data_IF_733280744462
#
_entry.id   IF_733280744462
#
_cell.length_a   1.000
_cell.length_b   1.000
_cell.length_c   1.000
_cell.angle_alpha   90.00
_cell.angle_beta   90.00
_cell.angle_gamma   90.00
#
_symmetry.space_group_name_H-M   'P 1'
#
loop_
_entity.id
_entity.type
_entity.pdbx_description
1 polymer ?
#
# COMPACT_ATOMS: atom_id res chain seq x y z
N UNK A 1 -38.67 -74.65 -6.94
CA UNK A 1 -37.70 -74.65 -7.98
C UNK A 1 -37.35 -73.33 -7.25
N UNK A 2 -35.71 -73.11 -7.50
CA UNK A 2 -34.92 -71.29 -7.19
C UNK A 2 -35.70 -70.24 -8.15
N UNK A 3 -36.04 -69.18 -7.29
CA UNK A 3 -36.63 -68.30 -7.81
C UNK A 3 -35.34 -67.93 -9.28
N UNK A 4 -35.46 -67.33 -10.45
CA UNK A 4 -35.07 -66.80 -11.46
C UNK A 4 -34.03 -65.06 -11.05
N UNK A 5 -33.68 -65.12 -11.55
CA UNK A 5 -32.77 -63.53 -11.38
C UNK A 5 -33.65 -62.61 -11.54
N UNK A 6 -34.26 -62.75 -12.57
CA UNK A 6 -35.62 -61.48 -12.67
C UNK A 6 -36.62 -61.66 -12.05
N UNK A 7 -36.85 -62.54 -11.54
CA UNK A 7 -37.82 -62.82 -10.44
C UNK A 7 -37.33 -61.83 -9.14
N UNK A 8 -36.10 -62.39 -9.09
CA UNK A 8 -35.84 -61.38 -7.71
C UNK A 8 -35.30 -60.58 -7.40
N UNK A 9 -35.23 -59.66 -8.81
CA UNK A 9 -34.70 -58.56 -8.90
C UNK A 9 -36.46 -57.60 -9.13
N UNK A 10 -37.69 -58.27 -9.56
CA UNK A 10 -38.72 -57.58 -9.51
C UNK A 10 -39.65 -57.56 -8.22
N UNK A 11 -38.68 -58.77 -7.50
CA UNK A 11 -39.91 -58.64 -6.27
C UNK A 11 -38.57 -57.87 -5.07
N UNK A 12 -37.19 -57.27 -5.52
CA UNK A 12 -36.41 -55.97 -5.11
C UNK A 12 -37.07 -54.98 -4.95
N UNK A 13 -37.36 -54.64 -6.64
CA UNK A 13 -38.02 -53.10 -6.72
C UNK A 13 -39.00 -52.91 -5.92
N UNK A 14 -40.22 -53.93 -6.38
CA UNK A 14 -41.34 -53.35 -5.17
C UNK A 14 -40.98 -53.62 -3.64
N UNK A 15 -40.59 -54.20 -3.09
CA UNK A 15 -39.93 -54.06 -1.78
C UNK A 15 -39.59 -53.11 -1.85
N UNK A 16 -38.27 -52.32 -2.44
CA UNK A 16 -37.89 -50.84 -2.58
C UNK A 16 -38.81 -49.84 -2.26
N UNK A 17 -39.37 -49.68 -3.51
CA UNK A 17 -40.31 -48.87 -3.70
C UNK A 17 -41.95 -48.85 -2.17
N UNK A 18 -42.09 -50.19 -1.91
CA UNK A 18 -42.74 -49.79 -0.86
C UNK A 18 -41.70 -48.71 0.86
N UNK A 19 -41.01 -49.60 1.05
CA UNK A 19 -39.61 -48.79 1.69
C UNK A 19 -39.73 -47.09 1.60
N UNK A 20 -39.16 -46.80 0.16
CA UNK A 20 -39.37 -45.41 -0.31
C UNK A 20 -40.65 -44.74 0.40
N UNK A 21 -41.61 -45.33 -0.17
CA UNK A 21 -43.02 -44.64 0.10
C UNK A 21 -42.93 -44.46 1.97
N UNK A 22 -42.86 -45.38 2.72
CA UNK A 22 -42.70 -45.55 4.41
C UNK A 22 -42.02 -44.01 4.44
N UNK A 23 -40.56 -44.62 4.00
CA UNK A 23 -39.97 -43.44 3.89
C UNK A 23 -40.24 -41.62 4.03
N UNK A 24 -40.99 -41.59 2.84
CA UNK A 24 -41.44 -40.26 2.35
C UNK A 24 -42.64 -39.87 3.03
N UNK A 25 -43.36 -40.97 3.85
CA UNK A 25 -44.13 -40.15 4.57
C UNK A 25 -43.85 -40.45 6.12
N UNK A 26 -42.87 -40.89 6.25
CA UNK A 26 -42.42 -40.60 7.62
C UNK A 26 -41.44 -39.07 7.86
N UNK A 27 -41.21 -38.82 6.36
CA UNK A 27 -40.23 -37.51 6.36
C UNK A 27 -41.22 -36.22 6.23
N UNK A 28 -42.25 -36.52 5.52
CA UNK A 28 -43.30 -35.61 5.10
C UNK A 28 -44.13 -35.08 6.79
N UNK A 29 -44.23 -36.07 7.52
CA UNK A 29 -44.69 -35.79 9.51
C UNK A 29 -43.52 -35.08 10.20
N UNK A 30 -42.32 -34.38 9.59
CA UNK A 30 -41.49 -34.04 10.30
C UNK A 30 -40.11 -33.52 9.03
N UNK A 31 -40.42 -32.06 8.59
CA UNK A 31 -40.44 -31.85 6.78
C UNK A 31 -38.64 -31.21 7.57
N UNK A 32 -38.30 -30.79 9.17
CA UNK A 32 -37.12 -30.43 9.11
C UNK A 32 -36.12 -31.61 10.28
N UNK A 33 -36.74 -32.95 9.69
CA UNK A 33 -35.61 -33.99 10.35
C UNK A 33 -34.17 -34.27 9.82
N UNK A 34 -33.85 -34.23 8.70
CA UNK A 34 -32.88 -33.96 8.41
C UNK A 34 -31.97 -32.82 8.42
N UNK A 35 -32.58 -31.84 8.48
CA UNK A 35 -31.48 -30.52 8.93
C UNK A 35 -31.00 -30.74 10.16
N UNK A 36 -32.07 -30.88 11.43
CA UNK A 36 -31.32 -31.47 12.71
C UNK A 36 -30.85 -32.45 12.88
N UNK A 37 -30.99 -33.19 12.21
CA UNK A 37 -30.40 -34.55 12.39
C UNK A 37 -28.98 -34.23 11.96
N UNK A 38 -28.14 -33.95 10.67
CA UNK A 38 -27.26 -33.53 10.04
C UNK A 38 -26.56 -32.11 11.13
N UNK A 39 -27.40 -31.12 11.56
CA UNK A 39 -26.69 -30.24 12.55
C UNK A 39 -26.19 -30.67 13.48
N UNK A 40 -26.54 -31.71 14.00
CA UNK A 40 -26.13 -32.56 15.33
C UNK A 40 -25.25 -33.76 14.99
N UNK A 41 -25.07 -34.42 13.70
CA UNK A 41 -24.15 -35.33 13.65
C UNK A 41 -22.61 -34.40 13.36
N UNK A 42 -23.26 -33.29 13.05
CA UNK A 42 -22.02 -31.86 12.59
C UNK A 42 -21.38 -31.54 13.73
N UNK A 43 -21.95 -31.61 15.20
CA UNK A 43 -21.80 -30.74 16.30
C UNK A 43 -21.13 -32.15 16.63
N UNK A 44 -21.40 -33.35 16.63
CA UNK A 44 -20.89 -34.95 17.15
C UNK A 44 -19.52 -34.95 16.48
N UNK A 45 -19.64 -34.80 15.01
CA UNK A 45 -18.56 -34.77 14.40
C UNK A 45 -17.65 -33.80 15.01
N UNK A 46 -17.31 -32.84 15.29
CA UNK A 46 -16.72 -31.45 15.74
C UNK A 46 -16.10 -32.00 17.24
N UNK A 47 -16.75 -32.20 18.05
CA UNK A 47 -16.66 -32.92 19.33
C UNK A 47 -15.72 -33.48 19.38
N UNK A 48 -16.07 -35.29 18.70
CA UNK A 48 -15.09 -36.52 18.18
C UNK A 48 -13.71 -36.47 17.81
N UNK A 49 -13.39 -35.49 17.11
CA UNK A 49 -12.55 -35.00 16.29
C UNK A 49 -11.54 -33.59 17.17
N UNK A 50 -12.24 -33.19 18.36
CA UNK A 50 -11.91 -32.35 19.38
C UNK A 50 -11.50 -30.90 18.76
N UNK A 51 -11.99 -30.45 17.80
CA UNK A 51 -11.50 -29.61 17.21
C UNK A 51 -12.63 -28.27 17.62
N UNK A 52 -13.40 -28.14 18.46
CA UNK A 52 -14.32 -27.44 18.53
C UNK A 52 -14.05 -26.16 19.79
N UNK A 53 -12.57 -25.82 20.23
CA UNK A 53 -11.58 -24.44 20.54
C UNK A 53 -11.04 -24.39 19.56
N UNK A 54 -10.60 -24.64 18.53
CA UNK A 54 -9.69 -24.29 17.24
C UNK A 54 -10.89 -23.15 16.48
N UNK A 55 -11.90 -24.13 15.72
CA UNK A 55 -12.91 -23.00 15.88
C UNK A 55 -13.66 -22.52 16.01
N UNK A 56 -13.77 -21.87 17.44
CA UNK A 56 -14.51 -20.68 17.87
C UNK A 56 -13.21 -19.77 17.51
N UNK A 57 -11.61 -20.20 18.27
CA UNK A 57 -10.92 -19.44 17.84
C UNK A 57 -10.92 -18.54 16.79
N UNK A 58 -11.08 -19.65 15.35
CA UNK A 58 -10.88 -19.05 14.22
C UNK A 58 -11.77 -18.17 13.76
N UNK A 59 -13.19 -18.52 14.60
CA UNK A 59 -14.32 -17.81 13.98
C UNK A 59 -14.10 -15.81 14.93
N UNK A 60 -13.29 -16.36 15.77
CA UNK A 60 -13.07 -15.08 16.66
C UNK A 60 -12.05 -14.98 15.87
N UNK A 61 -10.89 -15.02 14.96
CA UNK A 61 -10.00 -14.18 14.67
C UNK A 61 -10.35 -14.22 13.41
N UNK A 62 -11.57 -14.19 12.23
CA UNK A 62 -12.23 -14.05 11.19
C UNK A 62 -13.37 -12.72 12.22
N UNK A 63 -13.51 -12.48 13.04
CA UNK A 63 -14.11 -11.38 13.60
C UNK A 63 -13.39 -9.96 13.73
N UNK A 64 -12.66 -10.74 14.33
CA UNK A 64 -11.47 -9.27 15.06
C UNK A 64 -10.37 -9.19 13.32
N UNK A 65 -10.39 -9.84 12.34
CA UNK A 65 -9.76 -9.20 10.89
C UNK A 65 -11.25 -8.24 10.49
N UNK A 66 -11.81 -8.83 10.23
CA UNK A 66 -13.51 -8.14 9.76
C UNK A 66 -13.01 -6.82 10.42
N UNK A 67 -13.29 -6.43 11.83
CA UNK A 67 -13.34 -4.79 12.60
C UNK A 67 -11.85 -4.60 12.17
N UNK A 68 -10.78 -5.15 12.36
CA UNK A 68 -9.48 -4.37 11.75
C UNK A 68 -9.80 -3.92 10.28
N UNK A 69 -10.33 -4.46 9.32
CA UNK A 69 -10.73 -4.08 7.68
C UNK A 69 -11.19 -3.05 8.04
N UNK A 70 -12.54 -2.71 8.61
CA UNK A 70 -13.27 -1.57 8.98
C UNK A 70 -12.71 -0.37 9.05
N UNK A 71 -11.69 -0.54 10.62
CA UNK A 71 -10.90 0.41 11.18
C UNK A 71 -9.81 1.14 10.02
N UNK A 72 -9.48 -0.06 9.77
CA UNK A 72 -8.43 0.35 8.47
C UNK A 72 -8.92 1.69 7.29
N UNK A 73 -9.83 0.87 6.98
CA UNK A 73 -10.88 1.74 5.93
C UNK A 73 -10.80 3.41 6.50
N UNK A 74 -11.51 3.20 7.71
CA UNK A 74 -11.97 5.00 8.28
C UNK A 74 -10.65 5.44 8.44
N UNK A 75 -9.06 4.84 8.76
CA UNK A 75 -8.15 5.78 8.78
C UNK A 75 -7.75 6.11 7.72
N UNK A 76 -7.48 4.84 6.90
CA UNK A 76 -6.72 5.23 5.90
C UNK A 76 -7.68 6.66 4.81
N UNK A 77 -9.46 6.29 5.26
CA UNK A 77 -10.25 7.41 4.84
C UNK A 77 -9.37 9.28 5.15
N UNK A 78 -9.03 9.25 6.30
CA UNK A 78 -8.73 10.14 7.22
C UNK A 78 -7.61 10.88 6.91
N UNK A 79 -6.60 9.90 6.47
CA UNK A 79 -5.20 10.24 6.04
C UNK A 79 -5.52 10.86 4.96
N UNK A 80 -5.90 10.89 3.82
CA UNK A 80 -6.40 11.11 2.37
C UNK A 80 -6.98 12.40 2.49
N UNK A 81 -8.32 12.49 3.72
CA UNK A 81 -8.64 13.98 3.40
C UNK A 81 -7.64 14.70 4.06
N UNK A 82 -6.66 14.17 5.07
CA UNK A 82 -6.09 15.67 6.02
C UNK A 82 -4.93 15.58 4.63
N UNK A 83 -4.51 15.10 3.72
CA UNK A 83 -3.34 14.95 3.06
C UNK A 83 -3.91 15.85 1.78
N UNK A 84 -4.83 15.69 1.42
CA UNK A 84 -5.82 16.32 0.16
C UNK A 84 -6.54 17.59 0.83
N UNK A 85 -6.49 18.04 1.98
CA UNK A 85 -7.54 19.07 2.50
C UNK A 85 -8.73 18.95 2.10
N UNK A 86 -9.42 17.93 2.63
CA UNK A 86 -11.06 17.68 2.06
C UNK A 86 -11.80 16.91 3.38
N UNK A 87 -12.85 17.07 3.46
CA UNK A 87 -13.58 16.36 4.73
C UNK A 87 -13.79 14.80 4.11
N UNK A 88 -13.49 14.02 5.05
CA UNK A 88 -13.25 12.54 4.75
C UNK A 88 -14.81 11.87 4.06
N UNK A 89 -15.38 12.39 4.28
CA UNK A 89 -16.78 12.35 3.49
C UNK A 89 -16.84 12.66 1.42
N UNK A 90 -15.89 12.99 1.63
CA UNK A 90 -15.37 13.12 0.34
C UNK A 90 -14.78 11.82 -0.69
N UNK A 91 -14.08 10.99 0.35
CA UNK A 91 -13.04 10.28 -0.38
C UNK A 91 -13.70 9.52 -0.44
N UNK A 92 -13.83 8.61 -1.62
CA UNK A 92 -14.56 7.46 -2.30
C UNK A 92 -13.92 6.35 -1.72
N UNK A 93 -14.74 5.12 -1.78
CA UNK A 93 -13.59 3.90 -2.17
C UNK A 93 -12.60 3.29 -2.60
N UNK A 94 -13.15 3.92 -4.05
CA UNK A 94 -11.95 3.30 -4.81
C UNK A 94 -10.68 4.37 -4.86
N UNK A 95 -10.64 5.16 -4.17
CA UNK A 95 -9.33 6.12 -3.39
C UNK A 95 -8.43 5.62 -2.61
N UNK A 96 -9.40 4.62 -1.37
CA UNK A 96 -8.44 3.59 -0.78
C UNK A 96 -7.93 2.82 -1.17
N UNK A 97 -7.95 2.41 -2.76
CA UNK A 97 -7.03 1.27 -3.47
C UNK A 97 -5.17 1.84 -3.91
N UNK A 98 -5.47 3.08 -3.84
CA UNK A 98 -4.35 3.40 -4.25
C UNK A 98 -3.38 4.61 -3.14
N UNK A 99 -4.20 4.37 -1.43
CA UNK A 99 -3.62 5.57 -0.77
C UNK A 99 -2.24 5.39 0.16
N UNK A 100 -1.63 3.97 -0.10
CA UNK A 100 -0.73 4.28 0.67
C UNK A 100 0.47 4.61 -0.63
N UNK A 101 0.45 5.08 -1.72
CA UNK A 101 1.33 5.55 -2.06
C UNK A 101 1.50 7.09 -2.23
N UNK A 102 0.26 7.39 -2.18
CA UNK A 102 -0.15 8.71 -2.22
C UNK A 102 0.42 9.51 -1.02
N UNK A 103 0.08 8.52 -0.01
CA UNK A 103 0.41 8.88 1.50
C UNK A 103 2.09 8.69 1.26
N UNK A 104 2.76 7.88 1.18
CA UNK A 104 4.16 7.57 0.96
C UNK A 104 4.93 8.60 -0.11
N UNK A 105 4.69 9.10 -1.07
CA UNK A 105 4.87 10.32 -1.66
C UNK A 105 4.47 11.61 -1.36
N UNK A 106 3.37 12.06 -0.81
CA UNK A 106 3.24 12.68 0.07
C UNK A 106 4.33 12.95 1.41
N UNK A 107 4.73 11.95 2.13
CA UNK A 107 5.66 11.75 3.08
C UNK A 107 7.33 11.97 2.41
N UNK A 108 7.28 11.55 1.13
CA UNK A 108 8.52 11.64 1.06
C UNK A 108 9.17 13.44 0.30
N UNK A 109 7.73 13.79 -0.08
CA UNK A 109 8.05 15.03 -0.95
C UNK A 109 8.09 16.28 0.12
N UNK A 110 7.52 15.81 1.45
CA UNK A 110 7.71 16.58 2.80
C UNK A 110 9.23 16.32 3.41
N UNK A 111 9.43 15.35 3.35
CA UNK A 111 10.54 14.88 4.00
C UNK A 111 11.89 15.55 3.71
N UNK A 112 11.68 15.67 1.71
CA UNK A 112 13.01 16.51 1.25
C UNK A 112 12.64 17.63 1.80
N UNK A 113 11.89 18.35 2.16
CA UNK A 113 11.80 19.81 2.41
C UNK A 113 12.41 19.92 3.86
N UNK A 114 12.21 19.24 4.45
CA UNK A 114 12.72 19.34 6.09
C UNK A 114 13.81 19.05 6.07
N UNK A 115 14.57 17.71 4.96
CA UNK A 115 15.96 17.53 4.89
C UNK A 115 16.70 18.95 4.73
N UNK A 116 16.25 19.22 3.57
CA UNK A 116 16.94 20.87 3.38
C UNK A 116 16.94 22.15 4.45
N UNK A 117 15.67 22.03 4.91
CA UNK A 117 15.98 22.91 6.16
C UNK A 117 16.89 22.55 7.22
N UNK A 118 16.87 21.49 7.55
CA UNK A 118 17.90 20.89 8.50
C UNK A 118 19.46 20.79 7.98
N UNK A 119 19.74 20.75 6.75
CA UNK A 119 20.84 20.64 6.28
C UNK A 119 21.56 22.55 6.19
N UNK A 120 20.61 23.37 6.25
CA UNK A 120 20.56 24.50 6.82
C UNK A 120 21.09 25.31 8.28
N UNK A 121 20.34 24.25 9.10
CA UNK A 121 20.46 24.41 10.22
C UNK A 121 21.69 24.02 10.66
N UNK A 122 22.12 22.42 10.64
CA UNK A 122 23.37 21.72 10.71
C UNK A 122 24.62 22.84 9.81
N UNK A 123 26.02 22.83 10.83
CA UNK A 123 27.30 23.09 10.27
C UNK A 123 28.01 22.44 9.03
N UNK A 124 28.07 20.72 9.01
CA UNK A 124 28.36 20.53 8.01
C UNK A 124 27.07 20.17 7.06
N UNK A 125 25.94 20.16 7.16
CA UNK A 125 25.12 20.38 6.39
C UNK A 125 25.12 21.63 6.05
N UNK A 126 25.55 22.99 6.18
CA UNK A 126 25.56 23.91 5.45
C UNK A 126 27.16 24.18 3.90
N UNK A 127 27.79 23.54 4.81
CA UNK A 127 28.87 23.16 3.96
C UNK A 127 28.67 22.38 2.57
N UNK A 128 28.21 21.49 2.92
CA UNK A 128 27.54 20.75 1.79
C UNK A 128 26.99 20.95 0.93
N UNK A 129 26.04 22.04 1.49
CA UNK A 129 24.80 22.58 0.84
C UNK A 129 25.80 24.05 -0.72
N UNK A 130 26.65 24.62 0.37
CA UNK A 130 27.57 25.46 -0.23
C UNK A 130 28.52 24.49 -0.95
N UNK A 131 29.03 23.55 -1.40
CA UNK A 131 29.68 22.50 -2.08
C UNK A 131 29.05 22.14 -3.28
N UNK A 132 27.80 21.96 -2.80
CA UNK A 132 26.61 21.68 -4.37
C UNK A 132 26.75 22.84 -4.95
N UNK A 133 26.72 23.92 -4.84
CA UNK A 133 26.62 25.35 -5.27
C UNK A 133 27.41 25.65 -6.49
N UNK A 134 28.77 25.38 -5.72
CA UNK A 134 30.29 25.69 -6.03
C UNK A 134 30.25 24.41 -7.51
N UNK A 135 29.23 23.27 -7.07
CA UNK A 135 30.03 22.40 -8.34
C UNK A 135 28.80 22.60 -9.18
N UNK A 136 27.86 23.44 -8.91
CA UNK A 136 26.55 23.83 -10.40
C UNK A 136 27.49 24.92 -10.59
N UNK A 137 27.92 25.65 -10.14
CA UNK A 137 28.71 26.58 -10.79
C UNK A 137 30.17 26.24 -11.62
N UNK A 138 30.94 24.95 -11.15
CA UNK A 138 31.88 24.49 -11.92
C UNK A 138 31.99 25.08 -13.07
N UNK A 139 31.28 24.40 -14.33
CA UNK A 139 31.37 25.10 -15.46
C UNK A 139 32.13 26.33 -15.73
N UNK A 140 31.24 27.54 -15.37
CA UNK A 140 31.15 28.80 -15.43
C UNK A 140 32.30 29.34 -14.59
N UNK A 141 33.04 28.67 -13.64
CA UNK A 141 34.36 29.18 -12.55
C UNK A 141 35.41 28.45 -13.21
N UNK A 142 35.50 27.42 -14.23
CA UNK A 142 36.59 27.01 -15.21
C UNK A 142 36.61 27.88 -16.60
N UNK A 143 35.40 28.63 -16.86
CA UNK A 143 35.50 29.24 -18.29
C UNK A 143 35.92 30.71 -18.00
N UNK A 144 35.78 31.10 -16.88
CA UNK A 144 36.30 32.73 -16.31
C UNK A 144 37.39 32.11 -16.08
N UNK A 145 37.85 31.53 -15.30
CA UNK A 145 39.69 30.94 -14.93
C UNK A 145 40.30 31.03 -16.25
N UNK A 146 39.75 30.41 -17.50
CA UNK A 146 40.35 30.75 -18.95
C UNK A 146 40.25 32.12 -19.81
N UNK A 147 39.03 32.72 -19.48
CA UNK A 147 38.89 33.53 -20.29
C UNK A 147 39.66 34.72 -20.49
N UNK A 148 39.76 35.20 -21.87
CA UNK A 148 40.42 36.96 -21.69
C UNK A 148 39.61 37.53 -20.67
N UNK A 149 40.15 38.87 -20.16
CA UNK A 149 40.20 39.95 -19.99
C UNK A 149 38.58 40.69 -20.41
N UNK A 150 38.36 40.81 -21.30
CA UNK A 150 37.10 41.22 -21.91
C UNK A 150 36.22 40.86 -21.72
N UNK A 151 35.98 39.39 -21.30
CA UNK A 151 35.11 38.34 -21.41
C UNK A 151 34.81 38.48 -19.45
N UNK A 152 35.88 38.37 -18.74
CA UNK A 152 35.70 38.42 -17.13
C UNK A 152 35.38 40.01 -16.74
N UNK A 153 35.21 41.19 -17.58
CA UNK A 153 34.69 42.43 -17.17
C UNK A 153 33.66 42.04 -17.62
N UNK A 154 33.19 42.15 -18.55
CA UNK A 154 31.60 42.08 -18.96
C UNK A 154 30.62 40.85 -18.19
N UNK A 155 31.55 39.76 -17.56
CA UNK A 155 30.60 39.09 -16.70
C UNK A 155 30.49 39.50 -15.42
N UNK A 156 31.33 40.22 -14.88
CA UNK A 156 31.75 41.36 -13.90
C UNK A 156 29.86 42.32 -13.81
N UNK A 157 29.75 42.98 -14.69
CA UNK A 157 29.24 44.22 -14.88
C UNK A 157 27.74 43.50 -15.22
N UNK A 158 27.82 42.34 -15.77
CA UNK A 158 26.24 41.63 -16.11
C UNK A 158 25.79 41.07 -14.89
N UNK A 159 26.87 40.27 -14.08
CA UNK A 159 26.58 39.86 -12.45
C UNK A 159 26.14 41.24 -11.31
N UNK A 160 26.66 42.46 -11.60
CA UNK A 160 26.33 43.78 -10.83
C UNK A 160 24.99 43.91 -11.60
N UNK A 161 24.70 44.19 -12.95
CA UNK A 161 23.19 44.82 -13.59
C UNK A 161 22.05 43.53 -12.86
N UNK A 162 22.53 42.35 -12.95
CA UNK A 162 21.57 41.31 -12.22
C UNK A 162 21.33 41.17 -11.02
N UNK A 163 21.54 41.74 -10.09
CA UNK A 163 22.46 41.39 -8.85
C UNK A 163 22.70 40.01 -8.62
N UNK A 164 23.57 39.20 -9.23
CA UNK A 164 23.72 37.94 -8.90
C UNK A 164 24.75 38.02 -7.84
N UNK A 165 24.75 36.94 -7.00
CA UNK A 165 26.06 36.64 -5.87
C UNK A 165 27.46 35.99 -6.90
N UNK A 166 28.54 36.29 -7.42
CA UNK A 166 29.20 35.61 -7.82
C UNK A 166 29.59 34.39 -6.51
N UNK A 167 30.32 32.56 -7.17
CA UNK A 167 30.01 31.79 -5.75
C UNK A 167 31.81 32.38 -5.54
N UNK A 168 32.30 31.67 -4.38
CA UNK A 168 33.61 31.81 -3.61
C UNK A 168 34.79 31.71 -5.03
N UNK A 169 34.20 30.17 -5.64
CA UNK A 169 35.09 29.86 -6.97
C UNK A 169 35.32 30.93 -8.22
N UNK A 170 33.99 31.54 -8.20
CA UNK A 170 34.12 32.19 -9.35
C UNK A 170 34.88 33.57 -9.41
N UNK A 171 34.44 34.20 -7.60
CA UNK A 171 35.53 35.19 -7.85
C UNK A 171 37.05 34.95 -7.58
N UNK A 172 37.31 33.71 -6.77
CA UNK A 172 39.12 33.07 -7.44
C UNK A 172 39.21 33.37 -8.70
N UNK A 173 38.67 33.14 -9.51
CA UNK A 173 38.62 32.77 -10.91
C UNK A 173 38.91 34.04 -11.54
N UNK A 174 38.17 34.64 -11.33
CA UNK A 174 38.20 35.97 -11.96
C UNK A 174 39.72 36.47 -11.92
N UNK A 175 40.29 36.54 -10.68
CA UNK A 175 41.47 37.33 -10.00
C UNK A 175 42.57 36.23 -10.68
N UNK A 176 42.52 35.04 -11.47
CA UNK A 176 43.35 33.97 -12.21
C UNK A 176 44.00 34.93 -13.30
N UNK A 177 45.27 35.33 -12.91
CA UNK A 177 45.81 35.83 -14.55
C UNK A 177 45.91 34.71 -15.97
N UNK A 178 45.66 35.65 -16.73
CA UNK A 178 45.42 34.19 -18.30
C UNK A 178 46.61 34.13 -18.12
N UNK A 179 46.67 32.65 -18.65
CA UNK A 179 48.34 32.79 -18.92
C UNK A 179 49.18 33.36 -20.06
N UNK A 180 49.97 34.02 -20.48
CA UNK A 180 50.50 34.94 -21.10
C UNK A 180 51.31 33.53 -22.33
N UNK A 181 50.65 34.26 -23.60
CA UNK A 181 50.64 33.21 -24.57
C UNK A 181 52.33 33.89 -25.27
#
# INVERSE_FOLDING_TARGET
>A
MPLTVAEKEHWKERISRRIDKKIAAITARDPGLFDRLGSEARQRAIQSLGVSELMAEQEQLEQQKKALETRDGVVCRLLLARLRGVPAETIDMYSMCRSETEIGNAIKSRQAVHEDELMREHELGRQIVQLRLERENLLDTVFLATSPIQVRVLWEKVSDLLGDELSQLQRAALQIQPPVE
#
